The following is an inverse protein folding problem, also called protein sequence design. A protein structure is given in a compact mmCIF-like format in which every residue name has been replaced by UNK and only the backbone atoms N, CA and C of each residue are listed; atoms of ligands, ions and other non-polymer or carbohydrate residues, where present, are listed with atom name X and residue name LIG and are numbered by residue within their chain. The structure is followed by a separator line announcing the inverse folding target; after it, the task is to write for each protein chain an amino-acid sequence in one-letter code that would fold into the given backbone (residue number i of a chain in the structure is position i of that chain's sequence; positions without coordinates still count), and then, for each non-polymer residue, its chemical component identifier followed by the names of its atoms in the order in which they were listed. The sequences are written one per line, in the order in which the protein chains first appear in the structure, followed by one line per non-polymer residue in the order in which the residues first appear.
data_IF_667401268229
#
_entry.id   IF_667401268229
#
_cell.length_a   1.000
_cell.length_b   1.000
_cell.length_c   1.000
_cell.angle_alpha   90.00
_cell.angle_beta   90.00
_cell.angle_gamma   90.00
#
_symmetry.space_group_name_H-M   'P 1'
#
loop_
_entity.id
_entity.type
_entity.pdbx_description
1 polymer ?
#
# COMPACT_ATOMS: atom_id res chain seq x y z
N UNK A 1 -48.19 -5.60 22.00
CA UNK A 1 -47.50 -6.15 20.84
C UNK A 1 -47.35 -7.82 20.47
N UNK A 2 -48.08 -8.68 20.05
CA UNK A 2 -47.95 -10.50 19.94
C UNK A 2 -46.14 -10.59 20.01
N UNK A 3 -45.48 -10.99 20.94
CA UNK A 3 -44.08 -11.77 20.53
C UNK A 3 -44.00 -12.67 19.74
N UNK A 4 -44.14 -13.03 18.68
CA UNK A 4 -44.39 -13.93 17.93
C UNK A 4 -43.40 -15.31 18.31
N UNK A 5 -43.96 -16.10 19.03
CA UNK A 5 -43.34 -17.31 19.18
C UNK A 5 -43.29 -18.53 18.01
N UNK A 6 -43.40 -17.87 17.08
CA UNK A 6 -42.51 -18.49 15.57
C UNK A 6 -40.88 -18.80 15.70
N UNK A 7 -40.59 -19.85 16.27
CA UNK A 7 -39.12 -19.87 16.07
C UNK A 7 -38.95 -20.86 14.52
N UNK A 8 -39.09 -20.19 13.35
CA UNK A 8 -38.83 -21.01 12.01
C UNK A 8 -38.01 -21.36 11.80
N UNK A 9 -38.05 -22.48 11.67
CA UNK A 9 -36.86 -23.73 11.72
C UNK A 9 -36.07 -22.70 10.50
N UNK A 10 -34.86 -23.03 10.54
CA UNK A 10 -33.57 -22.54 9.72
C UNK A 10 -33.54 -23.23 8.32
N UNK A 11 -33.89 -23.32 7.15
CA UNK A 11 -33.87 -24.18 6.50
C UNK A 11 -32.63 -24.14 5.70
N UNK A 12 -31.80 -23.17 6.16
CA UNK A 12 -30.29 -23.19 5.21
C UNK A 12 -29.53 -21.86 5.63
N UNK A 13 -28.19 -21.87 5.47
CA UNK A 13 -27.15 -21.17 6.16
C UNK A 13 -26.47 -20.33 4.91
N UNK A 14 -26.27 -19.55 4.42
CA UNK A 14 -25.54 -19.03 3.41
C UNK A 14 -24.34 -17.99 4.48
N UNK A 15 -23.50 -18.29 4.06
CA UNK A 15 -21.90 -17.20 4.20
C UNK A 15 -21.16 -16.40 3.12
N UNK A 16 -20.98 -15.23 3.23
CA UNK A 16 -20.53 -14.12 2.15
C UNK A 16 -19.50 -13.05 3.08
N UNK A 17 -19.29 -12.53 2.32
CA UNK A 17 -18.36 -11.20 2.49
C UNK A 17 -19.47 -10.23 3.01
N UNK A 18 -19.03 -9.35 3.78
CA UNK A 18 -20.21 -8.32 4.13
C UNK A 18 -19.12 -7.08 3.87
N UNK A 19 -20.24 -6.27 3.60
CA UNK A 19 -19.73 -4.86 2.92
C UNK A 19 -19.54 -4.07 4.00
N UNK A 20 -19.01 -2.88 3.92
CA UNK A 20 -18.66 -1.79 4.70
C UNK A 20 -20.34 -1.11 5.11
N UNK A 21 -21.14 -1.07 4.58
CA UNK A 21 -22.17 -0.79 5.02
C UNK A 21 -22.92 -1.37 5.52
N UNK A 22 -22.72 -2.92 5.59
CA UNK A 22 -23.03 -4.21 6.09
C UNK A 22 -23.22 -3.89 7.56
N UNK A 23 -21.91 -4.08 7.49
CA UNK A 23 -20.96 -3.56 8.82
C UNK A 23 -21.28 -2.61 9.43
N UNK A 24 -21.78 -1.29 9.24
CA UNK A 24 -22.04 -0.44 9.81
C UNK A 24 -23.94 -0.69 10.17
N UNK A 25 -24.64 -1.36 9.23
CA UNK A 25 -25.95 -2.11 9.39
C UNK A 25 -25.86 -2.77 10.64
N UNK A 26 -25.24 -3.25 11.37
CA UNK A 26 -25.15 -3.97 12.18
C UNK A 26 -24.62 -3.89 13.62
N UNK A 27 -23.80 -2.72 13.03
CA UNK A 27 -23.12 -1.95 14.28
C UNK A 27 -24.62 -0.91 15.56
N UNK A 28 -24.25 -0.87 17.03
CA UNK A 28 -24.94 -0.15 17.47
C UNK A 28 -24.37 1.12 18.22
N UNK A 29 -23.20 1.33 17.14
CA UNK A 29 -22.16 2.26 17.63
C UNK A 29 -20.94 2.14 17.53
N UNK A 30 -20.11 3.32 17.08
CA UNK A 30 -19.34 3.38 16.88
C UNK A 30 -17.83 3.73 17.92
N UNK A 31 -16.89 2.45 18.15
CA UNK A 31 -15.83 2.67 19.51
C UNK A 31 -14.97 3.80 18.67
N UNK A 32 -14.36 4.85 19.47
CA UNK A 32 -13.58 5.50 19.41
C UNK A 32 -11.94 5.29 20.09
N UNK A 33 -11.93 5.01 21.39
CA UNK A 33 -11.45 5.28 22.61
C UNK A 33 -10.83 3.60 22.84
N UNK A 34 -9.56 3.11 22.77
CA UNK A 34 -9.14 1.86 23.41
C UNK A 34 -9.57 1.42 25.18
N UNK A 35 -9.75 2.39 25.64
CA UNK A 35 -10.33 2.44 27.18
C UNK A 35 -11.03 1.33 27.48
N UNK A 36 -11.11 0.59 28.54
CA UNK A 36 -12.00 -0.61 28.64
C UNK A 36 -12.90 -0.56 30.13
N UNK A 37 -12.32 -0.29 30.78
CA UNK A 37 -12.98 0.10 32.66
C UNK A 37 -12.73 1.09 33.55
N UNK A 38 -12.76 1.97 34.19
CA UNK A 38 -12.31 3.21 34.81
C UNK A 38 -11.67 1.89 36.20
N UNK A 39 -10.25 2.03 36.16
CA UNK A 39 -9.45 2.01 37.28
C UNK A 39 -10.17 1.76 38.83
N UNK A 40 -10.66 2.63 38.84
CA UNK A 40 -11.10 3.18 40.29
C UNK A 40 -12.62 2.82 40.24
N UNK A 41 -13.50 3.10 39.35
CA UNK A 41 -15.03 2.82 40.07
C UNK A 41 -15.52 1.46 39.11
N UNK A 42 -14.54 0.71 38.49
CA UNK A 42 -14.72 -0.45 37.86
C UNK A 42 -15.97 -0.28 36.89
N UNK A 43 -16.10 1.17 36.46
CA UNK A 43 -17.54 1.50 35.64
C UNK A 43 -17.13 0.86 33.78
N UNK A 44 -17.51 0.62 32.94
CA UNK A 44 -17.38 1.03 31.72
C UNK A 44 -16.58 2.06 31.10
N UNK A 45 -16.10 2.63 30.21
CA UNK A 45 -15.62 4.03 29.34
C UNK A 45 -16.62 4.40 28.53
N UNK A 46 -16.74 5.78 28.40
CA UNK A 46 -17.66 6.37 27.19
C UNK A 46 -16.84 5.93 26.07
N UNK A 47 -17.68 5.57 25.04
CA UNK A 47 -16.96 5.29 23.82
C UNK A 47 -15.82 4.45 23.71
N UNK A 48 -15.72 3.96 24.61
CA UNK A 48 -14.53 2.46 25.04
C UNK A 48 -14.90 1.56 24.63
N UNK A 49 -14.04 0.19 24.86
CA UNK A 49 -14.92 -1.28 23.89
C UNK A 49 -15.68 -1.98 25.18
N UNK A 50 -15.85 -1.38 26.03
CA UNK A 50 -17.07 -1.83 27.16
C UNK A 50 -17.94 -1.00 26.85
N UNK A 51 -18.48 0.30 26.39
CA UNK A 51 -19.01 1.10 26.66
C UNK A 51 -20.56 0.67 26.30
N UNK A 52 -21.37 1.01 27.13
CA UNK A 52 -22.76 0.70 27.64
C UNK A 52 -24.09 1.25 26.79
N UNK A 53 -23.66 2.50 26.19
CA UNK A 53 -23.93 2.61 25.01
C UNK A 53 -24.04 2.00 23.44
N UNK A 54 -22.85 1.84 23.35
CA UNK A 54 -23.02 1.00 22.18
C UNK A 54 -23.34 -0.61 22.39
N UNK A 55 -22.87 -1.05 23.14
CA UNK A 55 -22.87 -2.74 23.92
C UNK A 55 -24.51 -3.20 24.80
N UNK A 56 -25.00 -1.97 25.23
CA UNK A 56 -26.26 -2.11 26.19
C UNK A 56 -25.51 -2.63 27.82
N UNK A 57 -26.73 -2.41 28.82
CA UNK A 57 -25.87 -2.10 30.42
C UNK A 57 -25.75 -3.28 30.77
N UNK A 58 -24.89 -2.89 31.65
CA UNK A 58 -24.11 -4.07 32.49
C UNK A 58 -25.30 -4.62 33.65
N UNK A 59 -26.20 -4.11 34.02
CA UNK A 59 -26.83 -4.34 34.73
C UNK A 59 -28.45 -4.51 34.39
N UNK A 60 -29.76 -5.50 34.54
CA UNK A 60 -30.81 -5.65 33.62
C UNK A 60 -31.51 -4.68 34.34
N UNK A 61 -31.97 -3.76 33.00
CA UNK A 61 -32.68 -2.93 32.83
C UNK A 61 -32.71 -1.69 34.26
N UNK A 62 -31.57 -1.60 33.60
CA UNK A 62 -30.53 -0.46 34.57
C UNK A 62 -29.67 0.80 33.88
N UNK A 63 -30.19 1.74 33.48
CA UNK A 63 -28.62 2.22 33.09
C UNK A 63 -27.68 2.98 33.97
N UNK A 64 -26.43 3.43 32.82
CA UNK A 64 -25.09 3.46 33.98
C UNK A 64 -25.54 4.79 34.97
N UNK A 65 -26.06 5.29 34.43
CA UNK A 65 -26.20 6.56 35.91
C UNK A 65 -27.00 6.40 37.06
N UNK A 66 -27.61 5.23 36.87
CA UNK A 66 -29.11 4.57 37.25
C UNK A 66 -30.31 5.59 37.38
N UNK A 67 -30.33 6.68 37.04
CA UNK A 67 -31.61 7.74 36.54
C UNK A 67 -32.99 6.40 36.38
N UNK A 68 -32.83 5.78 35.24
CA UNK A 68 -33.44 5.22 35.10
C UNK A 68 -33.39 3.41 35.82
N UNK A 69 -34.09 2.80 36.32
CA UNK A 69 -34.42 1.39 37.01
C UNK A 69 -35.61 0.80 37.05
N UNK A 70 -35.39 -0.76 36.49
CA UNK A 70 -36.43 -1.68 36.78
C UNK A 70 -36.84 -1.71 35.24
N UNK A 71 -37.93 -2.61 35.29
CA UNK A 71 -38.06 -3.33 33.53
C UNK A 71 -39.15 -1.86 33.26
N UNK A 72 -39.84 -1.53 33.90
CA UNK A 72 -40.82 -0.18 33.73
C UNK A 72 -40.12 0.80 32.70
N UNK A 73 -38.87 0.74 32.77
CA UNK A 73 -38.30 2.03 31.38
C UNK A 73 -37.92 1.00 30.60
N UNK A 74 -37.62 -0.20 30.07
CA UNK A 74 -37.68 -0.64 29.13
C UNK A 74 -37.44 -0.24 27.79
N UNK A 75 -36.55 -0.40 26.79
CA UNK A 75 -36.44 0.51 25.58
C UNK A 75 -36.57 2.64 25.97
N UNK A 76 -36.47 2.42 27.19
CA UNK A 76 -35.67 3.70 27.08
C UNK A 76 -34.16 4.19 27.16
N UNK A 77 -34.15 5.31 25.97
CA UNK A 77 -32.75 6.04 25.97
C UNK A 77 -32.50 6.92 27.25
N UNK A 78 -31.50 6.54 27.98
CA UNK A 78 -31.27 7.75 29.35
C UNK A 78 -31.11 8.90 28.55
N UNK A 79 -31.38 9.98 28.64
CA UNK A 79 -30.63 11.67 27.98
C UNK A 79 -29.37 11.93 29.24
N UNK A 80 -28.92 11.35 30.00
CA UNK A 80 -27.25 11.86 30.80
C UNK A 80 -26.33 10.94 30.07
N UNK A 81 -27.08 9.60 30.33
CA UNK A 81 -25.49 8.54 29.54
C UNK A 81 -25.79 7.63 28.30
N UNK A 82 -26.92 7.95 27.59
CA UNK A 82 -27.09 7.45 26.36
C UNK A 82 -27.48 5.82 26.60
N UNK A 83 -27.42 5.38 27.76
CA UNK A 83 -27.82 4.08 27.68
C UNK A 83 -29.42 3.70 27.51
N UNK A 84 -29.49 3.04 26.82
CA UNK A 84 -30.61 2.20 26.46
C UNK A 84 -31.13 1.11 27.50
N UNK A 85 -31.83 0.79 28.27
CA UNK A 85 -32.46 0.12 29.84
C UNK A 85 -33.26 -0.77 28.75
N UNK A 86 -32.34 -2.14 28.84
CA UNK A 86 -32.65 -3.47 28.24
C UNK A 86 -31.90 -4.55 29.30
N UNK A 87 -31.94 -5.62 29.07
CA UNK A 87 -31.84 -7.04 29.34
C UNK A 87 -30.09 -6.45 29.12
N UNK A 88 -29.22 -7.06 30.09
CA UNK A 88 -27.71 -7.54 30.75
C UNK A 88 -27.16 -8.30 29.18
N UNK A 89 -28.31 -9.33 28.92
CA UNK A 89 -27.75 -10.08 27.77
C UNK A 89 -28.21 -10.22 26.32
N UNK A 90 -28.49 -8.35 26.34
CA UNK A 90 -28.46 -7.75 24.76
C UNK A 90 -26.76 -7.33 24.40
N UNK A 91 -25.99 -7.53 25.95
CA UNK A 91 -24.25 -7.04 25.66
C UNK A 91 -24.05 -8.26 24.47
N UNK A 92 -24.11 -9.57 24.61
CA UNK A 92 -24.25 -10.73 23.99
C UNK A 92 -24.53 -10.80 22.41
N UNK A 93 -25.45 -9.97 21.85
CA UNK A 93 -25.85 -9.70 20.99
C UNK A 93 -25.87 -8.48 19.96
N UNK A 94 -25.27 -7.53 20.77
CA UNK A 94 -25.21 -5.93 19.90
C UNK A 94 -23.89 -5.82 19.31
N UNK A 95 -23.39 -5.65 18.25
CA UNK A 95 -22.02 -4.93 17.66
C UNK A 95 -21.76 -3.99 17.68
N UNK A 96 -20.39 -3.41 17.81
CA UNK A 96 -19.83 -1.73 17.73
C UNK A 96 -18.49 -1.73 16.52
N UNK A 97 -18.64 -0.90 15.84
CA UNK A 97 -17.79 -0.86 14.93
C UNK A 97 -16.47 0.00 15.04
N UNK A 98 -15.51 0.10 14.32
CA UNK A 98 -14.59 0.81 14.41
C UNK A 98 -14.09 1.78 12.74
N UNK A 99 -14.27 3.21 12.54
CA UNK A 99 -14.15 3.50 11.32
C UNK A 99 -12.56 3.58 11.30
N UNK A 100 -11.99 2.78 9.74
CA UNK A 100 -10.26 2.78 9.54
C UNK A 100 -9.80 4.18 8.86
N UNK A 101 -9.05 4.57 9.39
CA UNK A 101 -8.70 5.85 9.22
C UNK A 101 -7.95 5.95 7.20
N UNK A 102 -7.67 4.37 6.70
CA UNK A 102 -7.07 3.94 6.07
C UNK A 102 -7.70 2.76 5.46
N UNK A 103 -7.60 2.45 4.39
CA UNK A 103 -8.63 1.04 3.87
C UNK A 103 -7.17 -0.01 4.76
N UNK A 104 -7.53 -1.19 5.33
CA UNK A 104 -6.82 -2.67 5.62
C UNK A 104 -7.09 -3.54 4.54
N UNK A 105 -6.22 -4.31 4.33
CA UNK A 105 -6.43 -5.84 3.64
C UNK A 105 -6.45 -6.33 4.99
N UNK A 106 -7.66 -7.36 4.23
CA UNK A 106 -7.84 -8.32 5.30
C UNK A 106 -7.06 -9.87 5.24
N UNK A 107 -6.23 -10.21 6.08
CA UNK A 107 -5.34 -11.17 6.25
C UNK A 107 -5.90 -12.58 5.65
N UNK A 108 -7.12 -12.72 5.85
CA UNK A 108 -7.06 -14.19 5.25
C UNK A 108 -7.22 -14.23 3.67
N UNK A 109 -7.61 -12.99 2.84
CA UNK A 109 -7.53 -13.37 1.75
C UNK A 109 -6.52 -13.15 0.94
N UNK A 110 -5.26 -12.37 1.64
CA UNK A 110 -3.88 -11.75 1.43
C UNK A 110 -2.79 -13.48 1.60
N UNK A 111 -2.86 -13.65 3.15
CA UNK A 111 -1.84 -14.72 3.13
C UNK A 111 -2.50 -16.15 3.03
N UNK A 112 -3.46 -16.41 3.03
CA UNK A 112 -4.15 -17.53 2.66
C UNK A 112 -3.46 -18.53 1.32
N UNK A 113 -3.09 -19.75 1.41
CA UNK A 113 -2.80 -21.11 0.29
C UNK A 113 -3.84 -21.66 0.21
N UNK A 114 -4.61 -20.65 -1.32
CA UNK A 114 -4.15 -20.19 -2.29
C UNK A 114 -4.22 -18.87 -1.88
N UNK A 115 -3.48 -17.89 -1.84
CA UNK A 115 -4.09 -16.45 -2.14
C UNK A 115 -5.08 -16.04 -3.00
N UNK A 116 -6.68 -15.98 -2.19
CA UNK A 116 -7.90 -15.28 -3.06
C UNK A 116 -7.42 -14.23 -3.62
N UNK A 117 -6.67 -12.95 -3.23
CA UNK A 117 -6.35 -11.63 -3.63
C UNK A 117 -5.31 -12.01 -4.88
N UNK A 118 -4.35 -12.80 -4.91
CA UNK A 118 -3.43 -13.10 -5.81
C UNK A 118 -3.84 -13.58 -6.76
N UNK A 119 -5.04 -14.19 -6.91
CA UNK A 119 -5.80 -15.30 -7.69
C UNK A 119 -6.57 -14.39 -8.66
N UNK A 120 -7.34 -13.67 -8.29
CA UNK A 120 -8.44 -12.66 -8.59
C UNK A 120 -7.40 -11.51 -9.30
N UNK A 121 -5.86 -11.00 -9.07
CA UNK A 121 -5.29 -10.01 -9.60
C UNK A 121 -4.76 -10.51 -10.56
N UNK A 122 -4.24 -11.55 -10.93
CA UNK A 122 -3.01 -12.39 -11.15
C UNK A 122 -2.08 -11.53 -11.04
N UNK A 123 -1.44 -11.25 -9.92
CA UNK A 123 -0.18 -11.01 -9.62
C UNK A 123 0.41 -11.90 -8.24
N UNK A 124 1.79 -12.37 -8.38
CA UNK A 124 2.47 -13.54 -7.73
C UNK A 124 2.26 -12.73 -6.23
N UNK A 125 2.18 -13.79 -5.17
CA UNK A 125 1.93 -13.87 -3.97
C UNK A 125 3.27 -12.64 -3.32
N UNK A 126 4.01 -12.47 -3.47
CA UNK A 126 5.19 -11.92 -2.70
C UNK A 126 5.09 -10.72 -3.22
N UNK A 127 4.88 -10.50 -4.63
CA UNK A 127 4.55 -9.08 -5.25
C UNK A 127 3.43 -8.39 -4.29
N UNK A 128 2.14 -9.27 -4.34
CA UNK A 128 0.90 -8.65 -3.74
C UNK A 128 1.31 -8.06 -2.07
N UNK A 129 2.25 -9.04 -1.15
CA UNK A 129 2.43 -9.03 0.14
C UNK A 129 3.71 -7.03 0.06
N UNK A 130 4.44 -7.89 -0.63
CA UNK A 130 5.21 -6.53 -1.43
C UNK A 130 4.37 -5.07 -1.30
N UNK A 131 3.71 -5.14 -2.27
CA UNK A 131 2.68 -3.80 -2.40
C UNK A 131 1.59 -3.57 -0.91
N UNK A 132 1.15 -4.33 -0.01
CA UNK A 132 0.17 -4.63 0.59
C UNK A 132 1.22 -3.93 1.70
N UNK A 133 2.55 -4.49 2.10
CA UNK A 133 3.35 -3.86 3.26
C UNK A 133 4.61 -2.87 2.78
N UNK A 134 3.65 -1.71 1.77
CA UNK A 134 4.72 -0.72 1.55
C UNK A 134 6.54 -1.28 1.55
N UNK A 135 6.02 -2.09 0.94
CA UNK A 135 7.48 -3.13 0.70
C UNK A 135 7.89 -1.96 -0.53
N UNK A 136 9.14 -1.49 -0.81
CA UNK A 136 9.92 -1.20 -1.93
C UNK A 136 10.21 -2.31 -2.85
N UNK A 137 9.01 -2.59 -3.79
CA UNK A 137 9.30 -2.76 -5.21
C UNK A 137 10.53 -2.63 -5.48
N UNK A 138 11.83 -3.13 -6.11
CA UNK A 138 12.10 -2.37 -7.20
C UNK A 138 11.31 -2.98 -8.41
N UNK A 139 10.84 -1.72 -8.78
CA UNK A 139 9.79 -1.54 -9.61
C UNK A 139 11.45 -1.29 -10.61
N UNK A 140 11.70 -2.38 -11.50
CA UNK A 140 12.67 -1.92 -12.16
C UNK A 140 11.85 -0.78 -13.46
N UNK A 141 12.11 0.04 -12.66
CA UNK A 141 11.76 1.49 -13.42
C UNK A 141 12.74 1.89 -14.65
N UNK A 142 12.09 1.73 -15.70
CA UNK A 142 13.38 2.67 -16.50
C UNK A 142 14.00 4.02 -15.80
N UNK A 143 15.12 3.26 -16.27
CA UNK A 143 15.88 4.92 -15.64
C UNK A 143 16.57 5.47 -16.61
N UNK A 144 15.77 6.94 -16.62
CA UNK A 144 16.67 8.08 -17.52
C UNK A 144 17.66 8.51 -17.36
N UNK A 145 18.47 9.50 -17.84
CA UNK A 145 19.69 10.05 -17.77
C UNK A 145 19.70 11.09 -18.26
N UNK A 146 19.62 12.31 -17.78
CA UNK A 146 19.62 13.73 -18.03
C UNK A 146 20.35 14.18 -18.91
N UNK A 147 20.33 14.36 -20.13
CA UNK A 147 21.26 14.60 -21.29
C UNK A 147 21.35 16.09 -21.64
N UNK A 148 20.51 16.90 -21.18
CA UNK A 148 19.80 18.33 -21.45
C UNK A 148 19.36 19.01 -20.31
N UNK A 149 19.71 19.48 -18.83
CA UNK A 149 19.05 20.04 -18.30
C UNK A 149 18.23 21.36 -18.37
N UNK A 150 18.66 22.05 -19.53
CA UNK A 150 17.92 23.26 -20.37
C UNK A 150 18.02 24.35 -18.84
N UNK A 151 16.72 24.81 -18.31
CA UNK A 151 16.59 25.87 -17.43
C UNK A 151 15.73 24.93 -15.76
N UNK A 152 16.81 23.62 -15.80
CA UNK A 152 15.95 23.15 -14.40
C UNK A 152 17.17 22.53 -13.56
N UNK A 153 16.71 22.06 -12.69
CA UNK A 153 17.66 22.22 -11.30
C UNK A 153 18.30 20.97 -11.49
N UNK A 154 18.26 20.40 -12.51
CA UNK A 154 19.05 19.39 -13.47
C UNK A 154 20.63 19.48 -13.51
N UNK A 155 21.32 18.40 -13.08
CA UNK A 155 22.53 18.37 -13.66
C UNK A 155 22.91 17.49 -14.93
N UNK A 156 23.33 17.52 -16.34
CA UNK A 156 23.69 16.54 -17.20
C UNK A 156 24.24 15.47 -16.07
N UNK A 157 23.92 14.05 -16.40
CA UNK A 157 24.02 13.21 -16.00
C UNK A 157 23.17 12.61 -14.90
N UNK A 158 22.24 13.74 -14.13
CA UNK A 158 21.68 12.98 -12.97
C UNK A 158 20.82 11.76 -13.77
N UNK A 159 20.39 11.58 -12.52
CA UNK A 159 19.73 9.70 -12.86
C UNK A 159 18.03 9.89 -11.75
N UNK A 160 17.26 9.66 -13.17
CA UNK A 160 16.15 9.42 -12.84
C UNK A 160 14.86 8.58 -12.79
N UNK A 161 14.42 7.88 -11.60
CA UNK A 161 13.61 6.97 -12.24
C UNK A 161 12.26 7.38 -12.80
N UNK A 162 11.89 6.26 -13.66
CA UNK A 162 10.57 6.40 -14.52
C UNK A 162 9.32 7.62 -14.05
N UNK A 163 9.03 6.82 -12.36
CA UNK A 163 7.90 7.83 -11.55
C UNK A 163 8.28 8.87 -11.48
N UNK A 164 9.90 9.52 -11.50
CA UNK A 164 10.34 10.81 -11.32
C UNK A 164 9.84 11.54 -12.70
N UNK A 165 10.45 10.84 -13.64
CA UNK A 165 10.79 11.60 -14.79
C UNK A 165 8.92 12.09 -15.46
N UNK A 166 7.94 11.17 -15.28
CA UNK A 166 6.77 11.50 -15.31
C UNK A 166 6.53 12.66 -14.69
N UNK A 167 6.77 12.72 -13.33
CA UNK A 167 6.09 14.10 -12.23
C UNK A 167 7.28 15.21 -12.73
N UNK A 168 8.15 15.04 -13.01
CA UNK A 168 9.11 16.23 -13.59
C UNK A 168 8.47 16.98 -14.80
N UNK A 169 8.52 15.94 -15.68
CA UNK A 169 8.33 16.18 -16.90
C UNK A 169 7.21 17.31 -17.20
N UNK A 170 6.03 16.54 -16.41
CA UNK A 170 4.72 17.86 -16.65
C UNK A 170 4.95 19.02 -15.77
N UNK A 171 6.26 19.18 -15.44
CA UNK A 171 6.52 20.65 -14.40
C UNK A 171 7.40 21.39 -15.06
N UNK A 172 8.72 20.61 -15.99
CA UNK A 172 10.08 21.41 -16.34
C UNK A 172 9.94 20.82 -17.46
N UNK A 173 11.09 21.76 -18.41
CA UNK A 173 11.03 20.98 -19.93
C UNK A 173 12.66 20.78 -19.38
N UNK A 174 13.37 19.84 -20.00
CA UNK A 174 14.03 19.05 -20.54
C UNK A 174 14.25 17.90 -20.76
N UNK A 175 15.61 17.42 -21.67
CA UNK A 175 15.68 16.50 -22.24
C UNK A 175 16.26 14.99 -21.48
N UNK A 176 15.84 14.07 -21.63
CA UNK A 176 16.56 12.74 -21.28
C UNK A 176 16.48 11.10 -21.91
N UNK A 177 17.56 10.52 -22.25
CA UNK A 177 17.71 9.11 -22.52
C UNK A 177 17.67 8.27 -21.84
N UNK A 178 17.12 6.94 -22.28
CA UNK A 178 17.12 5.51 -21.68
C UNK A 178 18.32 5.04 -20.78
N UNK A 179 18.05 4.83 -19.58
CA UNK A 179 19.47 4.39 -19.23
C UNK A 179 19.14 2.98 -18.87
N UNK A 180 20.19 2.00 -19.78
CA UNK A 180 20.13 0.59 -19.31
C UNK A 180 21.40 0.50 -18.67
N UNK A 181 21.31 -0.66 -17.44
CA UNK A 181 22.15 -1.30 -16.16
C UNK A 181 22.96 -2.17 -17.25
N UNK A 182 23.70 -2.63 -17.88
CA UNK A 182 24.55 -3.78 -17.97
C UNK A 182 25.33 -4.18 -16.92
N UNK A 183 24.83 -5.68 -17.06
CA UNK A 183 25.03 -6.84 -15.45
C UNK A 183 25.88 -7.69 -16.52
N UNK A 184 27.27 -7.59 -15.76
CA UNK A 184 28.39 -8.53 -16.47
C UNK A 184 27.67 -8.29 -18.03
N UNK A 185 28.80 -7.63 -18.27
CA UNK A 185 29.47 -7.38 -19.34
C UNK A 185 30.32 -8.10 -20.01
N UNK A 186 29.64 -9.15 -20.92
CA UNK A 186 30.35 -10.55 -21.65
C UNK A 186 31.38 -9.29 -22.70
N UNK A 187 31.64 -9.16 -22.68
CA UNK A 187 32.82 -8.84 -23.89
C UNK A 187 32.66 -9.81 -24.84
N UNK A 188 32.88 -9.18 -26.31
CA UNK A 188 32.54 -7.47 -26.86
C UNK A 188 31.00 -7.64 -26.55
N UNK A 189 30.83 -6.79 -26.05
CA UNK A 189 29.20 -5.51 -26.04
C UNK A 189 29.04 -4.86 -27.45
N UNK A 190 28.16 -5.77 -28.45
CA UNK A 190 28.04 -5.77 -29.69
C UNK A 190 26.61 -4.16 -29.98
N UNK A 191 27.25 -2.85 -30.27
CA UNK A 191 26.53 -1.97 -30.48
C UNK A 191 25.61 -2.05 -31.97
N UNK A 192 24.15 -1.99 -32.06
CA UNK A 192 23.67 -2.05 -33.56
C UNK A 192 24.39 -0.78 -34.11
N UNK A 193 24.95 0.02 -33.56
CA UNK A 193 25.27 1.71 -34.46
C UNK A 193 26.44 1.69 -33.98
N UNK A 194 27.19 1.44 -35.16
CA UNK A 194 28.17 2.46 -34.97
C UNK A 194 28.55 4.22 -34.78
N UNK A 195 29.94 4.40 -33.94
CA UNK A 195 30.30 5.86 -34.34
C UNK A 195 30.94 6.50 -32.87
N UNK A 196 31.45 7.51 -33.39
CA UNK A 196 32.63 7.98 -33.00
C UNK A 196 32.72 8.57 -31.61
N UNK A 197 32.85 7.75 -30.63
CA UNK A 197 33.39 7.75 -29.33
C UNK A 197 34.58 8.27 -28.43
N UNK A 198 33.82 9.47 -28.37
CA UNK A 198 35.04 10.61 -27.47
C UNK A 198 34.53 10.53 -25.63
N UNK A 199 35.84 9.82 -25.14
CA UNK A 199 35.67 9.79 -24.03
C UNK A 199 36.17 11.29 -23.21
N UNK A 200 35.72 11.26 -22.11
CA UNK A 200 36.02 13.02 -21.33
C UNK A 200 35.99 12.82 -19.84
N UNK A 201 36.92 12.47 -19.23
CA UNK A 201 36.60 12.25 -17.78
C UNK A 201 37.03 13.54 -16.38
N UNK A 202 36.04 13.50 -15.81
CA UNK A 202 36.04 14.50 -15.01
C UNK A 202 35.89 14.24 -13.99
N UNK A 203 36.29 14.81 -12.61
CA UNK A 203 36.07 14.74 -11.54
C UNK A 203 35.77 15.45 -10.41
N UNK A 204 34.30 14.98 -9.96
CA UNK A 204 33.72 15.81 -9.02
C UNK A 204 33.94 16.33 -7.76
N UNK A 205 33.28 17.21 -7.23
CA UNK A 205 33.58 17.59 -5.97
C UNK A 205 33.59 16.73 -4.97
N UNK A 206 32.77 15.14 -5.12
CA UNK A 206 32.59 14.44 -4.60
C UNK A 206 33.37 13.30 -4.45
N UNK A 207 34.73 13.67 -5.12
CA UNK A 207 35.69 12.74 -4.93
C UNK A 207 35.79 11.90 -6.47
N UNK A 208 34.75 11.26 -6.37
CA UNK A 208 34.57 10.40 -7.89
C UNK A 208 34.85 10.91 -9.53
N UNK A 209 35.17 9.90 -9.86
CA UNK A 209 35.52 10.21 -11.38
C UNK A 209 34.16 9.85 -12.55
N UNK A 210 34.00 10.56 -12.92
CA UNK A 210 33.20 10.30 -13.82
C UNK A 210 33.40 10.34 -15.48
N UNK A 211 33.54 9.35 -16.26
CA UNK A 211 33.81 9.22 -17.80
C UNK A 211 32.62 9.40 -18.45
N UNK A 212 32.34 10.97 -19.39
CA UNK A 212 31.37 11.13 -20.35
C UNK A 212 31.70 10.53 -21.48
N UNK A 213 30.59 9.65 -21.96
CA UNK A 213 30.62 9.22 -23.51
C UNK A 213 30.11 9.95 -24.92
N UNK A 214 30.45 10.16 -25.54
CA UNK A 214 30.27 11.00 -26.27
C UNK A 214 30.15 10.44 -28.02
N UNK A 215 29.32 10.38 -28.72
CA UNK A 215 29.14 9.12 -29.55
C UNK A 215 28.76 9.83 -31.54
N UNK A 216 29.17 9.53 -32.19
CA UNK A 216 28.91 10.56 -33.57
C UNK A 216 29.23 9.58 -34.57
N UNK A 217 28.45 9.60 -35.53
CA UNK A 217 28.34 8.35 -37.37
C UNK A 217 28.84 7.69 -37.56
N UNK A 218 27.20 6.84 -38.49
CA UNK A 218 26.76 4.84 -38.16
C UNK A 218 27.16 4.70 -39.34
N UNK A 219 28.25 3.14 -39.45
CA UNK A 219 27.82 2.26 -40.01
C UNK A 219 28.45 1.03 -40.07
N UNK A 220 27.81 -0.57 -39.79
CA UNK A 220 28.62 -1.97 -39.43
C UNK A 220 28.92 -2.56 -40.74
N UNK A 221 30.13 -3.56 -40.29
CA UNK A 221 30.52 -4.72 -41.00
C UNK A 221 31.09 -5.78 -39.71
N UNK A 222 31.09 -7.04 -39.90
CA UNK A 222 31.39 -7.59 -39.24
C UNK A 222 33.07 -8.51 -39.33
N UNK A 223 33.43 -8.97 -38.17
CA UNK A 223 34.92 -9.44 -38.15
C UNK A 223 34.91 -10.40 -36.99
N UNK A 224 35.86 -11.72 -37.27
CA UNK A 224 36.26 -12.39 -36.01
C UNK A 224 37.15 -12.58 -35.71
N UNK A 225 38.12 -12.62 -34.31
CA UNK A 225 38.97 -12.03 -33.53
C UNK A 225 39.30 -13.68 -32.44
N UNK A 226 40.68 -13.72 -32.34
CA UNK A 226 41.33 -14.71 -30.88
C UNK A 226 41.79 -14.41 -30.35
N UNK A 227 42.39 -14.75 -28.98
CA UNK A 227 42.70 -14.20 -27.90
C UNK A 227 44.11 -14.02 -27.99
N UNK A 228 44.67 -13.06 -27.45
CA UNK A 228 46.41 -12.17 -27.74
C UNK A 228 46.33 -11.62 -28.92
N UNK A 229 45.84 -11.56 -30.47
CA UNK A 229 46.03 -10.83 -31.26
C UNK A 229 45.91 -9.29 -30.55
N UNK A 230 46.77 -8.15 -31.50
CA UNK A 230 46.48 -6.94 -31.02
C UNK A 230 45.95 -6.67 -32.71
N UNK A 231 45.28 -5.69 -32.12
CA UNK A 231 44.41 -4.80 -33.49
C UNK A 231 44.71 -3.03 -33.03
N UNK A 232 45.44 -2.97 -34.78
CA UNK A 232 45.48 -1.32 -35.29
C UNK A 232 44.20 -1.08 -35.75
N UNK A 233 44.44 -0.49 -37.18
CA UNK A 233 42.82 -0.14 -37.91
C UNK A 233 42.95 1.44 -37.83
N UNK A 234 43.13 2.01 -38.58
CA UNK A 234 42.88 3.05 -39.80
C UNK A 234 42.72 1.97 -40.95
N UNK A 235 41.95 2.43 -41.99
CA UNK A 235 42.41 1.71 -43.40
C UNK A 235 43.70 1.92 -43.70
N UNK A 236 44.75 1.33 -43.86
CA UNK A 236 44.87 -0.13 -43.97
C UNK A 236 45.10 -1.55 -43.15
N UNK A 237 44.27 -1.23 -41.74
CA UNK A 237 44.27 -2.32 -41.12
C UNK A 237 45.77 -2.04 -40.25
N UNK A 238 45.91 -2.48 -38.74
CA UNK A 238 46.24 -3.74 -38.29
C UNK A 238 45.18 -3.91 -37.20
#
# INVERSE_FOLDING_TARGET
MAVSTFRRKIASVRVGIASPERIRSWSSGEVKKPETINYRSFKPERDGLFCERIFGPTKDYECACGKYKGKKYEGTVCERCGVRVESKEDRRKRMGHIELAAPVVHIWYLKSSPSILSTLLNISVRDLENIVYHGSRRIIERIYIVTDPKKTQFVPGDVLYETEYNIYKEAQDFDVELAVVVRNPKSPVVSDIDGEVKLKSERTITGREITWIHVRNVAKVEMRLYAGMTLLVKDGQD
#
